data_IF_015970635456
#
_entry.id   IF_015970635456
#
_cell.length_a   1.000
_cell.length_b   1.000
_cell.length_c   1.000
_cell.angle_alpha   90.00
_cell.angle_beta   90.00
_cell.angle_gamma   90.00
#
_symmetry.space_group_name_H-M   'P 1'
#
loop_
_entity.id
_entity.type
_entity.pdbx_description
1 polymer ?
#
# COMPACT_ATOMS: atom_id res chain seq x y z
N UNK A 1 -0.14 -15.33 2.09
CA UNK A 1 0.46 -14.23 0.23
C UNK A 1 1.45 -13.65 0.38
N UNK A 2 2.39 -13.54 -0.22
CA UNK A 2 3.49 -13.01 -0.40
C UNK A 2 3.39 -12.07 -1.46
N UNK A 3 3.67 -10.49 -1.27
CA UNK A 3 3.45 -9.30 -2.60
C UNK A 3 4.56 -9.11 -2.89
N UNK A 4 5.31 -9.11 -3.86
CA UNK A 4 6.65 -8.40 -4.58
C UNK A 4 6.58 -6.62 -5.01
N UNK A 5 8.15 -6.41 -4.64
CA UNK A 5 8.11 -4.84 -4.86
C UNK A 5 7.15 -4.07 -6.26
N UNK A 6 7.25 -4.80 -7.02
CA UNK A 6 6.93 -4.72 -8.56
C UNK A 6 5.71 -4.64 -8.57
N UNK A 7 5.07 -5.42 -8.09
CA UNK A 7 3.40 -5.53 -7.89
C UNK A 7 3.13 -4.72 -6.76
N UNK A 8 2.95 -4.12 -5.62
CA UNK A 8 3.42 -3.19 -5.04
C UNK A 8 3.58 -1.84 -5.35
N UNK A 9 4.56 -1.54 -6.17
CA UNK A 9 5.06 -0.33 -7.08
C UNK A 9 3.38 -0.01 -8.28
N UNK A 10 2.96 -1.39 -8.45
CA UNK A 10 2.07 -1.56 -9.63
C UNK A 10 0.69 -0.55 -9.34
N UNK A 11 -0.17 -0.99 -7.57
CA UNK A 11 -0.93 -0.24 -7.08
C UNK A 11 -0.71 1.15 -6.45
N UNK A 12 0.65 1.24 -6.35
CA UNK A 12 0.98 2.56 -5.74
C UNK A 12 0.77 3.88 -7.34
N UNK A 13 1.11 3.16 -8.57
CA UNK A 13 0.87 3.69 -9.66
C UNK A 13 -0.27 4.27 -9.89
N UNK A 14 -0.88 2.86 -9.86
CA UNK A 14 -2.46 3.59 -9.80
C UNK A 14 -3.26 4.44 -9.05
N UNK A 15 -3.02 4.46 -7.93
CA UNK A 15 -3.46 5.32 -6.87
C UNK A 15 -3.19 7.05 -7.51
N UNK A 16 -1.58 7.00 -8.05
CA UNK A 16 -1.11 8.37 -8.09
C UNK A 16 -2.15 8.53 -9.51
N UNK A 17 -2.31 8.15 -10.13
CA UNK A 17 -3.22 8.52 -11.50
C UNK A 17 -4.51 8.01 -11.14
N UNK A 18 -5.22 8.10 -10.51
CA UNK A 18 -6.35 8.18 -10.04
C UNK A 18 -6.76 8.93 -8.64
N UNK A 19 -5.73 9.78 -8.67
CA UNK A 19 -5.81 10.80 -7.39
C UNK A 19 -6.67 10.26 -5.86
N UNK A 20 -6.37 9.16 -5.57
CA UNK A 20 -6.67 8.84 -4.60
C UNK A 20 -5.48 8.43 -3.50
N UNK A 21 -5.41 8.23 -2.58
CA UNK A 21 -4.37 8.09 -0.97
C UNK A 21 -4.44 6.37 -1.28
N UNK A 22 -3.54 5.36 -1.39
CA UNK A 22 -2.93 4.08 -0.94
C UNK A 22 -3.04 4.44 0.49
N UNK A 23 -4.02 3.31 0.83
CA UNK A 23 -3.91 2.59 2.63
C UNK A 23 -3.95 1.19 2.10
N UNK A 24 -2.34 0.85 2.79
CA UNK A 24 -2.40 -1.34 3.37
C UNK A 24 -2.83 -1.22 4.40
N UNK A 25 -3.88 -2.29 4.28
CA UNK A 25 -4.47 -2.93 5.37
C UNK A 25 -4.00 -4.17 5.34
N UNK A 26 -2.48 -4.44 6.67
CA UNK A 26 -2.07 -5.71 7.24
C UNK A 26 -3.23 -6.55 8.02
N UNK A 27 -3.30 -7.59 7.70
CA UNK A 27 -4.18 -8.48 8.58
C UNK A 27 -2.99 -9.58 8.77
N UNK A 28 -2.85 -9.80 10.47
CA UNK A 28 -2.04 -10.43 10.74
C UNK A 28 -2.53 -11.79 11.41
N UNK A 29 -1.42 -12.53 11.34
CA UNK A 29 -1.84 -14.24 11.84
C UNK A 29 -2.59 -14.38 13.29
N UNK A 30 -3.01 -13.01 14.41
CA UNK A 30 -4.25 -13.03 15.38
C UNK A 30 -5.09 -12.43 15.10
N UNK A 31 -5.55 -11.76 13.81
CA UNK A 31 -6.77 -10.90 12.98
C UNK A 31 -6.13 -9.36 13.37
N UNK A 32 -5.19 -9.01 13.99
CA UNK A 32 -5.21 -7.57 14.35
C UNK A 32 -4.84 -6.94 12.79
N UNK A 33 -5.34 -5.68 12.84
CA UNK A 33 -5.75 -5.48 11.37
C UNK A 33 -4.28 -3.44 11.11
N UNK A 34 -3.76 -3.94 11.07
CA UNK A 34 -2.56 -2.46 10.95
C UNK A 34 -3.05 -1.45 9.77
N UNK A 35 -2.98 -0.31 9.95
CA UNK A 35 -3.76 0.23 8.66
C UNK A 35 -2.20 1.57 8.65
N UNK A 36 -1.13 1.45 6.96
CA UNK A 36 -0.36 2.36 6.63
C UNK A 36 -0.91 3.23 5.28
N UNK A 37 -0.34 4.82 5.31
CA UNK A 37 -0.62 5.27 4.38
C UNK A 37 0.49 5.07 3.66
N UNK A 38 0.50 5.22 2.32
CA UNK A 38 1.51 5.76 1.28
C UNK A 38 1.66 7.03 1.03
N UNK A 39 2.83 7.78 1.69
CA UNK A 39 3.18 8.82 1.25
C UNK A 39 4.51 9.32 0.42
N UNK A 40 4.58 9.91 -0.87
CA UNK A 40 5.50 10.59 -1.67
C UNK A 40 6.55 11.11 -0.76
N UNK A 41 7.60 10.50 -0.46
CA UNK A 41 8.47 11.75 0.11
C UNK A 41 8.87 12.53 -1.07
N UNK A 42 8.99 13.79 -0.66
CA UNK A 42 10.04 14.82 -1.90
C UNK A 42 11.08 14.90 -0.71
N UNK A 43 11.84 14.11 -1.41
CA UNK A 43 13.66 14.08 -1.14
C UNK A 43 13.73 15.50 -2.10
#
# INVERSE_FOLDING_TARGET
MRIGFRELEGYIRRALESRRELVLAIVDKDGNISYYKVEKSLG
#
